data_IF_289932086824
#
_entry.id   IF_289932086824
#
_cell.length_a   1.000
_cell.length_b   1.000
_cell.length_c   1.000
_cell.angle_alpha   90.00
_cell.angle_beta   90.00
_cell.angle_gamma   90.00
#
_symmetry.space_group_name_H-M   'P 1'
#
loop_
_entity.id
_entity.type
_entity.pdbx_description
1 polymer ?
#
# COMPACT_ATOMS: atom_id res chain seq x y z
N UNK A 1 -11.46 5.67 -10.76
CA UNK A 1 -13.08 4.86 -10.04
C UNK A 1 -12.49 4.60 -9.12
N UNK A 2 -13.46 4.94 -8.00
CA UNK A 2 -13.38 5.04 -6.56
C UNK A 2 -13.42 3.72 -5.83
N UNK A 3 -12.19 3.88 -4.83
CA UNK A 3 -12.31 2.36 -4.14
C UNK A 3 -13.17 2.74 -2.70
N UNK A 4 -12.92 2.46 -1.79
CA UNK A 4 -13.71 2.22 -0.65
C UNK A 4 -13.72 3.82 0.04
N UNK A 5 -14.48 4.54 0.68
CA UNK A 5 -14.23 5.58 1.13
C UNK A 5 -13.35 5.49 2.55
N UNK A 6 -12.50 6.41 2.35
CA UNK A 6 -12.00 6.73 3.61
C UNK A 6 -12.06 6.88 4.88
N UNK A 7 -13.88 6.92 5.30
CA UNK A 7 -14.28 7.15 6.43
C UNK A 7 -14.36 5.85 7.26
N UNK A 8 -14.54 4.60 5.87
CA UNK A 8 -14.69 3.39 6.29
C UNK A 8 -13.84 2.51 6.24
N UNK A 9 -11.77 3.08 6.33
CA UNK A 9 -10.69 2.79 5.89
C UNK A 9 -10.25 2.09 7.09
N UNK A 10 -10.65 3.13 7.82
CA UNK A 10 -9.60 3.18 9.31
C UNK A 10 -9.83 1.33 10.22
N UNK A 11 -8.57 0.88 10.98
CA UNK A 11 -8.94 -0.30 11.58
C UNK A 11 -8.05 0.10 12.94
N UNK A 12 -8.62 -0.43 13.59
CA UNK A 12 -7.97 -0.83 14.87
C UNK A 12 -6.82 -1.40 15.01
N UNK A 13 -5.08 -0.71 15.26
CA UNK A 13 -4.15 -1.19 14.93
C UNK A 13 -3.76 -2.28 15.21
N UNK A 14 -4.31 -3.48 16.56
CA UNK A 14 -4.03 -4.78 16.66
C UNK A 14 -4.70 -5.56 15.15
N UNK A 15 -5.41 -4.78 14.10
CA UNK A 15 -5.98 -5.86 12.95
C UNK A 15 -5.05 -5.07 12.06
N UNK A 16 -3.88 -4.71 12.13
CA UNK A 16 -3.12 -4.14 11.01
C UNK A 16 -2.12 -5.36 10.51
N UNK A 17 -1.67 -6.07 11.86
CA UNK A 17 -0.46 -6.68 11.60
C UNK A 17 -0.58 -8.19 11.00
N UNK A 18 -0.14 -8.42 10.01
CA UNK A 18 -0.14 -9.69 9.40
C UNK A 18 0.84 -10.95 9.60
N UNK A 19 0.79 -12.15 9.17
CA UNK A 19 2.14 -13.51 9.00
C UNK A 19 3.25 -12.92 8.37
N UNK A 20 4.46 -12.90 8.60
CA UNK A 20 5.70 -12.46 8.36
C UNK A 20 6.47 -13.77 7.75
N UNK A 21 6.72 -13.83 6.59
CA UNK A 21 7.48 -14.73 6.19
C UNK A 21 8.71 -15.19 6.39
N UNK A 22 9.45 -15.90 6.35
CA UNK A 22 10.49 -16.65 7.20
C UNK A 22 11.78 -16.38 5.47
N UNK A 23 12.67 -15.56 6.31
CA UNK A 23 13.67 -15.21 5.30
C UNK A 23 14.39 -16.56 4.74
N UNK A 24 14.89 -17.87 4.80
CA UNK A 24 15.46 -18.72 3.94
C UNK A 24 14.48 -19.17 3.19
N UNK A 25 12.81 -19.36 3.16
CA UNK A 25 12.10 -20.22 2.58
C UNK A 25 10.79 -19.51 1.64
N UNK A 26 10.85 -17.92 1.68
CA UNK A 26 10.10 -17.08 1.11
C UNK A 26 10.68 -17.24 -0.72
N UNK A 27 9.63 -17.01 -1.47
CA UNK A 27 10.24 -17.35 -2.63
C UNK A 27 10.97 -15.62 -3.23
N UNK A 28 12.30 -15.28 -3.59
CA UNK A 28 12.53 -14.34 -3.42
C UNK A 28 11.68 -13.27 -4.37
N UNK A 29 10.92 -13.20 -5.26
CA UNK A 29 10.04 -12.46 -5.62
C UNK A 29 9.36 -11.86 -4.49
N UNK A 30 8.34 -12.72 -3.81
CA UNK A 30 8.12 -12.25 -2.43
C UNK A 30 8.24 -11.70 -2.29
N UNK A 31 9.69 -11.57 -1.34
CA UNK A 31 10.18 -10.44 -0.45
C UNK A 31 10.84 -9.45 -1.08
N UNK A 32 10.78 -9.06 -2.71
CA UNK A 32 11.17 -7.87 -3.34
C UNK A 32 9.84 -6.82 -3.65
N UNK A 33 8.75 -7.52 -3.49
CA UNK A 33 7.42 -7.11 -3.74
C UNK A 33 6.99 -6.51 -2.23
N UNK A 34 7.50 -7.54 -1.16
CA UNK A 34 7.06 -6.80 0.13
C UNK A 34 7.59 -5.51 0.08
N UNK A 35 8.90 -5.68 -0.17
CA UNK A 35 10.01 -4.37 0.05
C UNK A 35 10.00 -3.18 -0.50
N UNK A 36 8.99 -3.07 -1.74
CA UNK A 36 9.14 -2.27 -2.59
C UNK A 36 7.42 -1.78 -2.22
N UNK A 37 6.21 -2.29 -1.89
CA UNK A 37 5.34 -1.81 -1.72
C UNK A 37 5.41 -1.06 -0.23
N UNK A 38 6.33 -1.62 0.52
CA UNK A 38 6.35 -1.00 2.08
C UNK A 38 7.25 0.26 1.81
N UNK A 39 8.35 0.18 0.88
CA UNK A 39 9.04 1.39 0.16
C UNK A 39 8.08 2.25 0.29
N UNK A 40 7.01 2.43 -0.74
CA UNK A 40 6.20 3.17 -1.89
C UNK A 40 5.33 3.56 -0.55
N UNK A 41 4.64 2.82 0.32
CA UNK A 41 4.01 3.52 1.55
C UNK A 41 4.35 4.09 2.22
N UNK A 42 5.34 3.88 2.86
CA UNK A 42 6.49 4.58 3.67
C UNK A 42 7.06 6.23 3.31
N UNK A 43 7.06 5.98 1.83
CA UNK A 43 7.43 7.56 1.45
C UNK A 43 6.01 8.59 1.09
N UNK A 44 4.96 7.72 0.92
CA UNK A 44 3.50 8.44 0.55
C UNK A 44 2.97 9.33 1.80
N UNK A 45 3.25 8.04 3.66
CA UNK A 45 3.14 8.35 4.32
C UNK A 45 4.10 9.79 4.95
N UNK A 46 5.49 9.33 4.77
CA UNK A 46 6.34 10.76 4.84
C UNK A 46 6.06 11.60 3.82
N UNK A 47 5.26 11.60 2.98
CA UNK A 47 4.95 12.68 2.66
C UNK A 47 3.76 13.63 3.03
N UNK A 48 2.61 12.83 3.21
CA UNK A 48 1.38 13.52 4.05
C UNK A 48 1.44 13.97 5.17
N UNK A 49 2.57 13.61 6.08
CA UNK A 49 3.02 14.10 7.32
C UNK A 49 4.16 15.32 7.32
N UNK A 50 4.54 14.70 6.39
CA UNK A 50 5.48 16.29 5.94
C UNK A 50 5.11 17.34 5.24
N UNK A 51 4.50 17.11 4.43
CA UNK A 51 3.54 18.22 3.66
C UNK A 51 2.61 18.81 3.83
N UNK A 52 1.91 17.90 5.01
CA UNK A 52 0.36 18.03 5.37
C UNK A 52 0.34 19.32 5.99
N UNK A 53 1.16 19.87 7.01
CA UNK A 53 1.16 20.64 8.39
C UNK A 53 1.28 22.15 7.72
N UNK A 54 2.10 21.96 6.06
CA UNK A 54 2.81 23.44 5.89
C UNK A 54 0.96 24.02 5.06
N UNK A 55 -0.12 22.92 5.03
CA UNK A 55 -1.31 23.54 4.60
C UNK A 55 -1.93 24.82 5.06
N UNK A 56 -1.84 25.98 4.21
CA UNK A 56 -2.96 27.18 5.12
C UNK A 56 -4.58 26.80 5.18
N UNK A 57 -5.30 25.90 4.74
CA UNK A 57 -6.44 25.74 4.83
C UNK A 57 -6.90 24.68 5.72
N UNK A 58 -7.43 24.63 6.81
CA UNK A 58 -7.78 23.53 7.86
C UNK A 58 -8.17 22.28 7.50
N UNK A 59 -8.99 22.71 6.40
CA UNK A 59 -9.78 21.25 5.82
C UNK A 59 -8.64 20.40 5.30
N UNK A 60 -7.89 21.43 4.18
CA UNK A 60 -6.55 20.99 3.40
C UNK A 60 -5.65 19.73 4.79
N UNK A 61 -5.39 20.43 5.52
CA UNK A 61 -4.68 20.01 6.96
C UNK A 61 -5.50 18.52 7.50
N UNK A 62 -6.62 18.58 7.79
CA UNK A 62 -7.58 17.44 8.33
C UNK A 62 -7.46 16.22 7.11
N UNK A 63 -7.72 16.87 5.44
CA UNK A 63 -7.37 15.53 5.12
C UNK A 63 -6.25 15.08 4.73
N UNK A 64 -4.88 15.74 4.79
CA UNK A 64 -4.09 15.17 4.74
C UNK A 64 -3.26 14.28 5.85
N UNK A 65 -3.56 14.69 7.20
CA UNK A 65 -4.19 14.02 8.02
C UNK A 65 -4.61 12.94 8.09
N UNK A 66 -5.87 12.59 7.67
CA UNK A 66 -6.75 11.58 7.63
C UNK A 66 -6.01 10.49 6.73
N UNK A 67 -5.45 11.01 5.81
CA UNK A 67 -4.42 9.98 4.90
C UNK A 67 -3.70 9.73 5.35
N UNK A 68 -2.41 10.29 6.24
CA UNK A 68 -1.14 10.43 6.67
C UNK A 68 -1.91 8.91 8.00
N UNK A 69 -2.99 8.54 7.98
CA UNK A 69 -3.18 7.62 9.37
C UNK A 69 -3.92 6.63 8.56
N UNK A 70 -4.42 6.72 7.16
CA UNK A 70 -4.71 5.54 6.63
C UNK A 70 -3.03 4.68 6.19
N UNK A 71 -2.46 5.65 5.49
CA UNK A 71 -0.87 5.32 5.01
C UNK A 71 -0.03 4.82 6.02
N UNK A 72 0.18 5.14 7.49
CA UNK A 72 0.74 4.44 8.55
C UNK A 72 -0.34 3.30 8.73
N UNK A 73 -1.09 2.99 8.76
CA UNK A 73 -1.82 1.27 8.27
C UNK A 73 -1.31 0.77 7.72
N UNK A 74 -0.80 1.44 6.34
CA UNK A 74 -0.45 0.10 5.44
C UNK A 74 1.03 0.27 5.50
N UNK A 75 1.40 1.32 6.02
CA UNK A 75 3.20 0.39 6.39
C UNK A 75 2.88 -0.52 7.56
N UNK A 76 2.39 -0.07 8.49
CA UNK A 76 2.01 -0.90 9.52
C UNK A 76 2.02 -2.75 9.03
N UNK A 77 1.16 -2.78 7.75
CA UNK A 77 0.40 -3.62 7.50
C UNK A 77 1.06 -4.41 6.56
N UNK A 78 2.73 -3.65 5.80
CA UNK A 78 3.40 -4.19 4.81
C UNK A 78 5.19 -4.74 5.81
N UNK A 79 5.09 -3.51 6.62
CA UNK A 79 6.45 -3.93 7.54
C UNK A 79 6.02 -5.29 8.20
N UNK A 80 5.25 -5.47 8.56
CA UNK A 80 4.84 -6.92 9.50
C UNK A 80 5.11 -8.18 8.51
N UNK A 81 5.06 -7.89 7.21
CA UNK A 81 5.14 -8.95 6.24
C UNK A 81 6.93 -9.30 6.35
N UNK A 82 7.97 -8.76 6.86
CA UNK A 82 9.31 -8.77 6.68
C UNK A 82 9.25 -10.04 8.16
N UNK A 83 10.57 -10.34 7.68
CA UNK A 83 11.08 -11.67 8.93
C UNK A 83 11.08 -10.59 9.60
N UNK A 84 10.90 -10.90 11.29
CA UNK A 84 11.44 -9.89 12.40
C UNK A 84 13.02 -10.22 13.01
N UNK A 85 13.22 -11.51 12.28
CA UNK A 85 14.70 -11.69 12.87
C UNK A 85 15.61 -11.90 11.52
N UNK A 86 15.61 -11.16 10.70
CA UNK A 86 16.78 -10.60 9.48
C UNK A 86 17.45 -9.55 10.55
N UNK A 87 18.61 -9.58 10.91
CA UNK A 87 19.59 -8.78 11.25
C UNK A 87 19.72 -7.50 10.34
N UNK A 88 20.17 -6.44 11.29
CA UNK A 88 20.26 -5.09 9.83
C UNK A 88 21.61 -5.25 9.00
N UNK A 89 22.04 -6.27 8.80
CA UNK A 89 23.23 -6.81 7.99
C UNK A 89 22.79 -7.26 6.48
N UNK A 90 21.55 -8.46 7.43
CA UNK A 90 20.81 -8.99 6.06
C UNK A 90 19.59 -8.10 5.60
N UNK A 91 19.17 -7.40 6.37
CA UNK A 91 18.64 -5.92 5.52
C UNK A 91 18.76 -5.07 4.65
N UNK A 92 19.94 -4.76 4.83
CA UNK A 92 21.27 -3.54 4.18
C UNK A 92 21.15 -4.65 2.85
N UNK A 93 21.93 -5.38 3.05
CA UNK A 93 21.66 -6.19 1.57
C UNK A 93 20.79 -6.34 1.06
N UNK A 94 19.80 -6.71 1.78
CA UNK A 94 18.29 -7.16 0.73
C UNK A 94 18.11 -5.93 0.43
N UNK A 95 18.03 -4.69 1.20
CA UNK A 95 17.49 -3.01 0.32
C UNK A 95 18.28 -3.01 -0.89
N UNK A 96 19.74 -2.78 -0.89
CA UNK A 96 20.33 -2.65 -1.84
C UNK A 96 20.45 -4.14 -3.15
N UNK A 97 19.63 -5.29 -2.71
CA UNK A 97 19.47 -6.24 -3.85
C UNK A 97 18.29 -5.95 -4.27
N UNK A 98 16.88 -5.25 -3.62
CA UNK A 98 16.12 -4.80 -4.23
C UNK A 98 15.78 -3.87 -5.02
N UNK A 99 16.64 -2.43 -4.50
CA UNK A 99 17.42 -1.13 -5.79
C UNK A 99 17.60 -1.94 -6.91
N UNK A 100 18.75 -2.81 -6.81
CA UNK A 100 19.00 -3.63 -8.17
C UNK A 100 18.05 -4.26 -8.95
N UNK A 101 17.01 -4.98 -8.21
CA UNK A 101 16.08 -5.28 -9.12
C UNK A 101 14.90 -4.55 -9.84
N UNK A 102 14.98 -3.31 -9.26
CA UNK A 102 14.11 -2.31 -9.78
C UNK A 102 14.91 -1.71 -11.12
N UNK A 103 15.84 -1.34 -10.43
CA UNK A 103 16.37 -0.56 -11.59
C UNK A 103 16.28 -1.46 -12.81
N UNK A 104 16.99 -2.60 -12.66
CA UNK A 104 17.11 -3.63 -13.78
C UNK A 104 16.36 -3.86 -14.29
N UNK A 105 14.98 -3.93 -13.60
CA UNK A 105 13.43 -3.81 -14.63
C UNK A 105 13.11 -2.67 -15.23
N UNK A 106 13.35 -1.51 -14.55
CA UNK A 106 12.91 -0.02 -15.47
C UNK A 106 14.27 0.09 -16.56
N UNK A 107 14.94 -0.47 -16.63
CA UNK A 107 16.26 -0.54 -17.65
C UNK A 107 15.68 -1.18 -18.92
N UNK A 108 14.97 -2.93 -18.51
CA UNK A 108 14.53 -3.82 -19.07
C UNK A 108 13.18 -2.76 -20.21
N UNK A 109 12.25 -2.14 -19.44
CA UNK A 109 11.39 -1.79 -20.37
C UNK A 109 11.34 -0.57 -20.74
N UNK A 110 12.33 -0.08 -20.53
CA UNK A 110 12.39 1.83 -21.02
C UNK A 110 12.94 2.05 -22.07
N UNK A 111 12.10 2.72 -22.71
CA UNK A 111 12.12 3.15 -24.08
C UNK A 111 13.19 3.99 -24.60
N UNK A 112 13.08 5.12 -23.73
CA UNK A 112 13.96 6.44 -24.29
C UNK A 112 15.88 5.61 -23.59
N UNK A 113 16.50 5.88 -24.66
CA UNK A 113 17.88 5.15 -24.22
C UNK A 113 18.48 6.47 -23.50
N UNK A 114 18.25 7.44 -23.35
CA UNK A 114 18.87 8.83 -22.35
C UNK A 114 18.45 8.25 -20.92
N UNK A 115 16.93 8.08 -20.67
CA UNK A 115 16.64 7.47 -19.62
C UNK A 115 16.80 6.13 -18.89
N UNK A 116 17.06 5.28 -19.79
CA UNK A 116 18.07 4.18 -20.52
C UNK A 116 19.26 4.25 -19.45
N UNK A 117 20.02 5.41 -19.38
CA UNK A 117 21.58 5.39 -18.64
C UNK A 117 21.14 5.57 -17.47
N UNK A 118 19.96 6.13 -16.90
CA UNK A 118 20.13 6.82 -15.53
C UNK A 118 19.83 5.64 -15.15
N UNK A 119 19.08 4.74 -15.51
CA UNK A 119 18.72 3.26 -14.79
C UNK A 119 19.75 2.55 -14.65
N UNK A 120 20.60 2.29 -15.99
CA UNK A 120 21.95 1.88 -15.62
C UNK A 120 22.93 1.93 -15.07
N UNK A 121 23.16 3.42 -14.83
CA UNK A 121 23.63 4.65 -13.60
C UNK A 121 23.43 3.69 -12.39
N UNK A 122 22.18 3.72 -11.75
CA UNK A 122 21.51 3.54 -10.12
C UNK A 122 21.70 2.16 -9.98
N UNK A 123 22.26 1.44 -11.22
CA UNK A 123 21.95 0.01 -11.06
C UNK A 123 23.53 -0.46 -10.72
N UNK A 124 24.42 0.27 -11.50
CA UNK A 124 25.72 -0.14 -11.22
C UNK A 124 26.53 0.43 -9.92
N UNK A 125 25.56 1.30 -9.52
CA UNK A 125 26.09 1.65 -7.99
C UNK A 125 24.87 1.09 -7.25
N UNK A 126 24.01 0.39 -7.26
CA UNK A 126 23.51 -0.97 -5.98
C UNK A 126 24.04 -1.77 -6.08
N UNK A 127 24.68 -2.37 -7.19
CA UNK A 127 25.64 -3.55 -7.53
C UNK A 127 26.69 -3.68 -6.63
N UNK A 128 27.46 -2.27 -6.61
CA UNK A 128 28.29 -2.13 -5.50
C UNK A 128 28.29 -1.81 -4.16
N UNK A 129 27.09 -1.66 -4.11
CA UNK A 129 26.37 -2.11 -2.62
C UNK A 129 25.98 -2.83 -2.31
N UNK A 130 25.33 -3.19 -3.20
CA UNK A 130 25.68 -5.00 -2.65
C UNK A 130 26.51 -6.08 -2.09
N UNK A 131 27.44 -5.32 -3.06
CA UNK A 131 29.21 -5.96 -2.98
C UNK A 131 29.51 -5.49 -1.35
N UNK A 132 29.33 -4.21 -1.42
CA UNK A 132 30.32 -3.72 0.27
C UNK A 132 29.10 -4.58 1.28
N UNK A 133 27.47 -4.09 1.37
CA UNK A 133 26.61 -4.83 2.14
C UNK A 133 27.03 -6.26 2.56
N UNK A 134 27.56 -7.34 1.19
CA UNK A 134 27.87 -8.67 1.34
C UNK A 134 28.93 -8.78 1.95
N UNK A 135 29.81 -7.56 2.32
CA UNK A 135 31.26 -7.83 2.60
C UNK A 135 31.12 -7.81 4.00
N UNK A 136 30.42 -6.56 4.58
CA UNK A 136 29.83 -6.13 6.08
C UNK A 136 28.79 -7.63 6.87
N UNK A 137 28.12 -8.13 6.12
CA UNK A 137 27.16 -9.53 6.32
C UNK A 137 28.34 -10.39 6.69
N UNK A 138 29.28 -10.71 6.01
CA UNK A 138 30.31 -11.80 5.83
C UNK A 138 31.21 -11.49 7.12
N UNK A 139 31.51 -10.39 7.61
CA UNK A 139 32.88 -9.61 7.93
C UNK A 139 32.22 -10.07 9.51
N UNK A 140 30.59 -9.79 9.88
CA UNK A 140 29.97 -9.39 11.19
C UNK A 140 29.25 -10.57 11.67
N UNK A 141 28.67 -11.53 10.71
CA UNK A 141 28.17 -12.75 10.92
C UNK A 141 28.78 -14.08 10.17
N UNK A 142 29.53 -13.65 9.52
CA UNK A 142 29.81 -15.09 8.82
C UNK A 142 29.27 -15.32 7.63
N UNK A 143 28.19 -14.97 7.53
CA UNK A 143 27.27 -15.58 7.04
C UNK A 143 27.53 -15.56 5.08
N UNK A 144 27.68 -16.20 4.27
CA UNK A 144 28.12 -15.89 2.88
C UNK A 144 26.72 -15.50 1.95
N UNK A 145 26.58 -13.96 1.46
CA UNK A 145 25.39 -13.22 0.60
C UNK A 145 25.02 -14.44 -0.39
N UNK A 146 25.56 -15.09 -1.11
CA UNK A 146 24.85 -15.81 -1.54
C UNK A 146 24.20 -17.42 -0.88
N UNK A 147 24.01 -17.11 0.15
CA UNK A 147 23.16 -17.71 1.06
C UNK A 147 21.44 -17.05 0.97
N UNK A 148 21.20 -15.86 1.10
CA UNK A 148 20.67 -15.43 1.03
C UNK A 148 20.10 -14.89 -0.19
N UNK A 149 20.71 -14.28 -1.46
CA UNK A 149 20.46 -14.13 -2.61
C UNK A 149 20.64 -15.23 -3.41
N UNK A 150 18.96 -15.08 -4.48
CA UNK A 150 19.49 -15.76 -5.23
C UNK A 150 20.58 -15.58 -6.61
N UNK A 151 20.88 -16.71 -7.12
CA UNK A 151 21.84 -17.41 -8.14
C UNK A 151 21.58 -15.77 -9.49
N UNK A 152 20.65 -15.29 -9.87
CA UNK A 152 20.15 -14.41 -10.72
C UNK A 152 19.10 -14.04 -10.32
N UNK A 153 18.83 -12.56 -10.55
CA UNK A 153 17.94 -11.63 -10.87
C UNK A 153 16.51 -12.47 -11.36
N UNK A 154 15.13 -11.91 -10.50
CA UNK A 154 13.90 -13.20 -10.96
C UNK A 154 13.40 -12.25 -11.99
N UNK A 155 12.41 -12.57 -12.81
CA UNK A 155 11.52 -11.95 -13.78
C UNK A 155 11.24 -10.80 -13.48
N UNK A 156 11.46 -9.61 -14.47
CA UNK A 156 11.48 -8.47 -13.77
C UNK A 156 10.05 -7.82 -13.41
N UNK A 157 10.09 -6.83 -12.97
CA UNK A 157 8.64 -5.68 -12.55
C UNK A 157 8.40 -5.06 -13.95
N UNK A 158 7.26 -4.92 -14.21
CA UNK A 158 6.37 -4.79 -15.80
C UNK A 158 5.05 -3.35 -15.00
N UNK A 159 5.40 -2.11 -15.49
CA UNK A 159 4.07 -1.00 -15.60
C UNK A 159 3.52 -1.95 -16.93
N UNK A 160 2.22 -2.37 -16.57
CA UNK A 160 1.26 -2.43 -17.82
C UNK A 160 -0.09 -1.84 -17.45
N UNK A 161 -0.76 -2.16 -18.22
CA UNK A 161 -2.24 -2.43 -18.17
C UNK A 161 -2.90 -2.99 -17.19
N UNK A 162 -3.77 -2.66 -15.94
CA UNK A 162 -4.20 -3.40 -14.73
C UNK A 162 -5.72 -3.36 -14.50
N UNK A 163 -6.15 -2.28 -15.02
CA UNK A 163 -7.73 -1.58 -14.63
C UNK A 163 -8.69 -2.76 -14.27
N UNK A 164 -8.22 -4.18 -15.23
CA UNK A 164 -9.94 -4.83 -15.50
C UNK A 164 -9.28 -5.76 -14.20
N UNK A 165 -7.85 -6.03 -13.65
CA UNK A 165 -7.31 -7.07 -12.90
C UNK A 165 -7.93 -6.43 -11.23
N UNK A 166 -7.76 -4.28 -10.94
CA UNK A 166 -8.62 -3.53 -9.97
C UNK A 166 -9.64 -3.61 -9.91
N UNK A 167 -10.63 -4.06 -11.18
CA UNK A 167 -12.27 -3.96 -10.90
C UNK A 167 -12.34 -5.31 -10.85
N UNK A 168 -11.57 -6.36 -11.04
CA UNK A 168 -12.60 -7.85 -10.18
C UNK A 168 -11.87 -7.77 -8.36
N UNK A 169 -11.03 -7.42 -8.35
CA UNK A 169 -10.45 -7.06 -6.96
C UNK A 169 -11.40 -6.38 -6.40
N UNK A 170 -11.53 -5.31 -6.68
CA UNK A 170 -12.43 -4.23 -6.36
C UNK A 170 -14.18 -5.10 -5.90
N UNK A 171 -14.14 -5.91 -6.90
CA UNK A 171 -15.76 -6.71 -6.64
C UNK A 171 -15.73 -7.72 -6.31
N UNK A 172 -14.57 -8.24 -5.59
CA UNK A 172 -14.32 -9.62 -4.97
C UNK A 172 -14.04 -9.22 -3.90
N UNK A 173 -13.46 -8.19 -3.49
CA UNK A 173 -12.32 -8.02 -1.64
C UNK A 173 -13.47 -6.42 -1.28
N UNK A 174 -13.94 -5.97 -2.04
CA UNK A 174 -14.06 -4.56 -1.23
C UNK A 174 -14.96 -4.59 0.50
N UNK A 175 -15.73 -5.79 0.42
CA UNK A 175 -16.44 -5.65 1.59
C UNK A 175 -15.42 -6.37 2.76
N UNK A 176 -14.39 -7.31 2.18
CA UNK A 176 -13.25 -7.33 3.82
C UNK A 176 -12.56 -6.07 4.57
N UNK A 177 -12.44 -6.55 5.55
CA UNK A 177 -11.69 -6.24 6.58
C UNK A 177 -10.69 -7.02 7.33
N UNK A 178 -9.88 -6.49 8.54
CA UNK A 178 -9.32 -7.42 8.91
C UNK A 178 -9.48 -7.57 10.50
N UNK A 179 -9.43 -8.74 10.93
CA UNK A 179 -9.43 -9.29 12.51
C UNK A 179 -8.12 -9.75 13.10
N UNK A 180 -7.24 -9.46 13.55
CA UNK A 180 -6.37 -9.96 14.23
C UNK A 180 -5.12 -10.05 13.06
N UNK A 181 -5.46 -11.47 12.32
CA UNK A 181 -3.97 -11.28 10.91
C UNK A 181 -4.76 -11.90 9.90
N UNK A 182 -6.13 -12.29 9.81
CA UNK A 182 -7.03 -12.88 8.80
C UNK A 182 -8.22 -11.93 8.60
N UNK A 183 -8.00 -11.85 7.01
CA UNK A 183 -9.40 -11.15 6.54
C UNK A 183 -10.82 -11.73 6.34
N UNK A 184 -11.50 -10.90 6.83
CA UNK A 184 -13.19 -11.23 7.14
C UNK A 184 -14.01 -9.96 6.48
N UNK A 185 -15.37 -10.88 5.58
CA UNK A 185 -16.43 -9.76 5.01
C UNK A 185 -16.43 -9.14 6.47
N UNK A 186 -17.06 -8.12 6.36
CA UNK A 186 -17.41 -6.60 7.28
C UNK A 186 -18.96 -7.24 7.91
N UNK A 187 -19.80 -7.93 6.66
CA UNK A 187 -20.97 -9.13 7.44
C UNK A 187 -21.03 -9.45 8.54
N UNK A 188 -19.53 -10.36 8.56
CA UNK A 188 -19.37 -10.78 9.65
C UNK A 188 -18.85 -10.84 10.73
N UNK A 189 -18.94 -9.32 10.94
CA UNK A 189 -18.24 -8.39 11.99
C UNK A 189 -19.64 -8.51 12.97
N UNK A 190 -19.24 -8.90 14.44
CA UNK A 190 -20.46 -8.39 15.42
C UNK A 190 -20.86 -7.16 15.71
N UNK A 191 -21.77 -6.92 16.00
CA UNK A 191 -22.26 -4.95 16.14
C UNK A 191 -20.90 -4.52 17.38
N UNK A 192 -20.48 -4.72 18.13
CA UNK A 192 -19.23 -4.69 19.20
C UNK A 192 -18.04 -4.85 18.78
N UNK A 193 -17.71 -5.19 17.47
CA UNK A 193 -16.14 -5.58 17.37
C UNK A 193 -15.53 -4.03 17.20
N UNK A 194 -14.05 -4.35 17.21
CA UNK A 194 -12.89 -3.01 17.05
C UNK A 194 -13.08 -2.30 16.44
N UNK A 195 -13.48 -2.91 14.89
CA UNK A 195 -13.95 -2.73 13.33
C UNK A 195 -14.64 -0.62 14.38
N UNK A 196 -16.30 -1.28 14.29
CA UNK A 196 -16.89 -0.19 14.80
C UNK A 196 -16.41 0.87 15.56
N UNK A 197 -16.06 0.42 16.58
CA UNK A 197 -15.14 1.17 17.94
C UNK A 197 -14.33 2.13 17.58
N UNK A 198 -13.05 1.42 17.04
CA UNK A 198 -12.29 2.26 16.24
C UNK A 198 -12.62 3.43 15.43
N UNK A 199 -13.49 3.18 14.55
CA UNK A 199 -13.93 3.99 13.74
C UNK A 199 -15.23 4.95 13.99
N UNK A 200 -15.67 4.82 15.31
CA UNK A 200 -16.41 5.72 16.01
C UNK A 200 -15.26 6.77 17.03
N UNK A 201 -14.24 6.03 17.28
CA UNK A 201 -13.65 6.74 17.94
C UNK A 201 -12.40 7.97 17.26
N UNK A 202 -12.12 7.49 16.06
CA UNK A 202 -11.30 8.06 15.06
C UNK A 202 -12.06 9.02 14.18
N UNK A 203 -13.70 9.29 13.85
CA UNK A 203 -14.56 9.82 12.72
C UNK A 203 -15.84 10.72 13.78
N UNK A 204 -15.38 9.65 15.18
CA UNK A 204 -16.88 10.47 16.00
C UNK A 204 -16.25 11.87 16.47
N UNK A 205 -17.43 12.75 16.67
CA UNK A 205 -17.86 13.96 17.06
C UNK A 205 -16.80 15.27 16.17
N UNK A 206 -16.68 14.53 14.90
CA UNK A 206 -16.01 15.77 14.07
C UNK A 206 -16.54 15.62 12.38
N UNK A 207 -16.58 16.67 11.88
CA UNK A 207 -16.22 16.61 10.09
C UNK A 207 -15.41 15.87 9.53
N UNK A 208 -15.55 14.89 8.93
CA UNK A 208 -14.64 14.15 8.21
C UNK A 208 -14.12 14.57 7.20
N UNK A 209 -12.61 14.73 7.56
CA UNK A 209 -12.63 16.12 6.24
C UNK A 209 -12.19 15.61 4.83
N UNK A 210 -12.13 14.00 4.80
CA UNK A 210 -12.22 13.47 3.36
C UNK A 210 -13.79 13.63 2.79
N UNK A 211 -14.90 13.38 3.60
CA UNK A 211 -16.61 13.38 3.19
C UNK A 211 -16.79 15.28 3.12
N UNK A 212 -16.14 16.23 3.87
CA UNK A 212 -15.85 17.44 3.67
C UNK A 212 -15.57 18.07 2.36
N UNK A 213 -14.66 17.28 1.53
CA UNK A 213 -14.39 17.66 0.49
C UNK A 213 -15.10 17.49 -0.52
N UNK A 214 -15.82 15.69 -0.83
CA UNK A 214 -16.87 15.91 -1.16
C UNK A 214 -17.63 16.38 -1.58
N UNK A 215 -18.31 16.75 -0.02
CA UNK A 215 -19.55 17.26 -0.11
C UNK A 215 -19.52 18.67 -0.46
N UNK A 216 -18.39 19.50 -0.40
CA UNK A 216 -18.11 20.92 -0.89
C UNK A 216 -17.62 20.70 -2.55
N UNK A 217 -17.73 19.77 -3.28
CA UNK A 217 -16.88 19.58 -4.49
C UNK A 217 -18.83 19.00 -4.84
N UNK A 218 -19.64 18.24 -4.66
CA UNK A 218 -21.13 18.10 -5.14
C UNK A 218 -21.87 19.72 -4.88
N UNK A 219 -21.50 20.50 -3.92
CA UNK A 219 -22.20 21.35 -3.29
C UNK A 219 -22.07 22.63 -4.54
N UNK A 220 -20.42 22.75 -5.19
CA UNK A 220 -19.84 23.25 -5.91
C UNK A 220 -20.13 23.09 -7.31
N UNK A 221 -20.23 22.13 -7.80
CA UNK A 221 -19.93 21.69 -9.54
C UNK A 221 -21.33 20.87 -9.60
N UNK A 222 -21.92 19.83 -8.57
CA UNK A 222 -23.23 19.36 -8.71
C UNK A 222 -23.28 17.31 -8.82
N UNK A 223 -22.00 16.97 -8.63
CA UNK A 223 -21.77 15.85 -8.57
C UNK A 223 -20.01 15.35 -7.96
N UNK A 224 -20.33 14.23 -7.50
CA UNK A 224 -18.82 13.92 -6.95
C UNK A 224 -17.90 13.83 -8.14
N UNK A 225 -16.32 14.05 -8.17
CA UNK A 225 -15.43 13.63 -9.30
C UNK A 225 -15.25 12.06 -9.51
N UNK A 226 -15.41 11.64 -10.61
CA UNK A 226 -15.34 10.24 -11.06
C UNK A 226 -14.71 10.02 -12.09
N UNK A 227 -13.73 8.78 -11.98
CA UNK A 227 -12.82 8.39 -13.29
C UNK A 227 -13.53 7.12 -13.59
N UNK A 228 -13.94 7.04 -14.44
CA UNK A 228 -14.72 5.52 -14.94
C UNK A 228 -14.40 5.07 -16.45
N UNK A 229 -13.16 4.52 -16.68
CA UNK A 229 -13.24 4.73 -18.40
C UNK A 229 -13.43 3.11 -19.11
N UNK A 230 -13.61 2.53 -17.96
CA UNK A 230 -13.47 0.87 -18.69
C UNK A 230 -14.92 0.63 -18.35
N UNK A 231 -15.83 1.41 -18.91
CA UNK A 231 -17.83 1.40 -17.95
C UNK A 231 -17.97 1.59 -16.72
N UNK A 232 -19.02 0.96 -16.20
CA UNK A 232 -19.53 1.49 -15.25
C UNK A 232 -19.45 0.24 -13.81
N UNK A 233 -19.20 1.43 -12.31
CA UNK A 233 -18.35 0.42 -11.13
C UNK A 233 -18.57 -0.40 -11.12
N UNK A 234 -18.01 -1.49 -11.31
CA UNK A 234 -18.25 -2.76 -10.90
C UNK A 234 -19.35 -3.17 -9.51
N UNK A 235 -19.06 -2.45 -8.62
CA UNK A 235 -20.19 -2.25 -7.48
C UNK A 235 -21.16 -1.57 -7.74
N UNK A 236 -22.71 -1.89 -7.62
CA UNK A 236 -23.42 -1.04 -8.04
C UNK A 236 -23.78 0.22 -7.12
N UNK A 237 -23.57 -0.06 -5.65
CA UNK A 237 -23.61 0.64 -4.56
C UNK A 237 -22.30 2.01 -4.65
N UNK A 238 -21.52 1.59 -5.61
CA UNK A 238 -20.74 2.78 -5.55
C UNK A 238 -21.05 3.27 -7.25
N UNK A 239 -21.95 3.27 -8.01
CA UNK A 239 -22.20 3.76 -8.89
C UNK A 239 -22.56 4.91 -9.27
N UNK A 240 -23.77 5.81 -8.05
CA UNK A 240 -24.41 6.97 -8.10
C UNK A 240 -24.71 7.46 -6.85
N UNK A 241 -23.32 7.48 -5.86
CA UNK A 241 -23.41 8.21 -4.70
C UNK A 241 -22.74 9.09 -4.19
N UNK A 242 -22.62 10.45 -3.36
CA UNK A 242 -21.50 10.85 -2.86
C UNK A 242 -21.23 10.95 -1.48
N UNK A 243 -22.13 9.65 -0.91
CA UNK A 243 -21.75 8.93 0.44
C UNK A 243 -22.09 7.43 0.17
N UNK A 244 -20.80 6.52 -0.01
CA UNK A 244 -21.80 5.07 0.30
C UNK A 244 -21.30 4.60 1.53
N UNK A 245 -22.14 4.39 2.49
CA UNK A 245 -22.39 3.58 3.55
C UNK A 245 -22.18 2.10 3.35
N UNK A 246 -21.15 1.57 3.30
CA UNK A 246 -20.73 -0.15 2.94
C UNK A 246 -21.86 -1.11 3.65
N UNK A 247 -22.60 -0.56 4.46
CA UNK A 247 -23.70 -1.65 5.63
C UNK A 247 -25.22 -1.15 3.73
N UNK A 248 -25.49 -0.18 3.37
CA UNK A 248 -26.00 -0.02 2.13
C UNK A 248 -25.70 -0.79 1.34
N UNK A 249 -24.30 -1.32 1.02
CA UNK A 249 -23.95 -2.71 -0.43
C UNK A 249 -24.49 -3.92 0.35
N UNK A 250 -24.80 -4.22 1.45
CA UNK A 250 -24.94 -5.82 1.92
C UNK A 250 -26.23 -5.45 1.50
N UNK A 251 -27.34 -4.82 1.47
CA UNK A 251 -28.73 -4.86 1.71
C UNK A 251 -29.24 -4.77 -0.15
N UNK A 252 -28.71 -4.42 -0.75
CA UNK A 252 -28.41 -4.62 -2.45
C UNK A 252 -27.94 -6.12 -3.12
N UNK A 253 -26.97 -7.05 -2.47
CA UNK A 253 -27.28 -7.99 -2.57
C UNK A 253 -27.95 -9.16 -2.34
N UNK A 254 -28.62 -8.62 -1.71
CA UNK A 254 -30.08 -9.94 -1.62
C UNK A 254 -31.37 -9.50 -2.48
N UNK A 255 -31.14 -8.94 -3.52
CA UNK A 255 -32.36 -8.27 -4.31
C UNK A 255 -31.73 -8.83 -6.14
#
# INVERSE_FOLDING_TARGET
>A
MPGRPTVVEHRHPYDEVRRHFETHTVDPLSRLHSMTILAAEQQTMNFYMNVGPTYVPPLARGLYLEIAEIEEQHVTQYESLLDPLDSWFERELLHHYNECYLYWSFMHDEVDPRIRKLWELHLAMEIEHVRVAGELLRRHQGTDPAELLPAKLPAPTRFQENKQYIRTVLAAEIDLTSVGLDFVPLTALPTDARYFKYQAAVNGGIEVPSEAVIDRHVEAFGDDFRLTTEGPHPIPALRSRPHADLEDAADEAEE
#
